data_IF_032330106167
#
_entry.id   IF_032330106167
#
_cell.length_a   1.000
_cell.length_b   1.000
_cell.length_c   1.000
_cell.angle_alpha   90.00
_cell.angle_beta   90.00
_cell.angle_gamma   90.00
#
_symmetry.space_group_name_H-M   'P 1'
#
loop_
_entity.id
_entity.type
_entity.pdbx_description
1 polymer ?
#
# COMPACT_ATOMS: atom_id res chain seq x y z
N UNK A 1 -18.70 14.32 13.28
CA UNK A 1 -18.74 12.84 12.27
C UNK A 1 -17.57 13.23 11.14
N UNK A 2 -16.04 12.75 11.39
CA UNK A 2 -15.24 12.98 9.92
C UNK A 2 -16.02 12.47 8.98
N UNK A 3 -16.15 12.58 8.07
CA UNK A 3 -15.87 12.38 6.21
C UNK A 3 -14.80 11.38 5.91
N UNK A 4 -14.54 10.36 6.22
CA UNK A 4 -13.20 9.55 5.89
C UNK A 4 -13.25 9.34 4.35
N UNK A 5 -11.54 10.35 3.89
CA UNK A 5 -11.53 10.15 2.47
C UNK A 5 -11.54 9.24 2.00
N UNK A 6 -11.61 7.83 2.64
CA UNK A 6 -12.09 6.33 1.89
C UNK A 6 -13.63 6.40 1.21
N UNK A 7 -14.46 7.67 1.98
CA UNK A 7 -15.94 7.60 1.05
C UNK A 7 -15.62 8.69 -0.32
N UNK A 8 -15.10 9.44 0.06
CA UNK A 8 -14.93 10.08 -1.21
C UNK A 8 -14.49 9.79 -2.83
N UNK A 9 -13.49 8.69 -2.21
CA UNK A 9 -12.68 8.17 -3.47
C UNK A 9 -13.11 6.82 -3.50
N UNK A 10 -12.95 6.74 -4.51
CA UNK A 10 -12.82 4.78 -5.04
C UNK A 10 -11.65 4.44 -4.47
N UNK A 11 -11.70 3.35 -3.58
CA UNK A 11 -10.70 2.97 -2.00
C UNK A 11 -9.71 1.29 -2.51
N UNK A 12 -8.66 1.70 -2.43
CA UNK A 12 -8.09 0.12 -2.50
C UNK A 12 -7.75 -0.11 -1.43
N UNK A 13 -7.86 -1.65 -1.21
CA UNK A 13 -7.70 -1.96 0.61
C UNK A 13 -6.18 -2.59 0.35
N UNK A 14 -5.53 -1.99 1.28
CA UNK A 14 -4.21 -2.75 1.08
C UNK A 14 -3.86 -3.54 2.39
N UNK A 15 -3.99 -4.75 3.04
CA UNK A 15 -3.59 -5.83 4.30
C UNK A 15 -2.31 -6.02 4.28
N UNK A 16 -1.67 -5.28 5.31
CA UNK A 16 -0.12 -6.12 5.78
C UNK A 16 -0.13 -6.93 6.11
N UNK A 17 0.80 -7.84 6.12
CA UNK A 17 1.70 -8.93 6.53
C UNK A 17 2.76 -8.97 7.08
N UNK A 18 3.62 -7.77 7.82
CA UNK A 18 4.60 -7.22 8.38
C UNK A 18 5.51 -6.88 7.39
N UNK A 19 5.08 -6.97 5.83
CA UNK A 19 6.54 -6.39 5.04
C UNK A 19 6.67 -4.98 5.01
N UNK A 20 8.31 -5.06 5.03
CA UNK A 20 8.79 -3.67 4.80
C UNK A 20 8.62 -3.18 3.93
N UNK A 21 7.69 -3.74 2.92
CA UNK A 21 7.20 -2.89 1.66
C UNK A 21 5.56 -2.49 1.45
N UNK A 22 5.01 -2.79 2.87
CA UNK A 22 3.77 -2.34 2.59
C UNK A 22 3.17 -0.52 2.25
N UNK A 23 4.22 0.05 2.75
CA UNK A 23 3.88 1.41 2.90
C UNK A 23 4.54 2.12 1.33
N UNK A 24 5.14 1.02 0.69
CA UNK A 24 6.16 1.12 -1.03
C UNK A 24 4.80 0.83 -1.83
N UNK A 25 3.88 0.23 -1.56
CA UNK A 25 2.76 -0.58 -1.92
C UNK A 25 1.57 0.39 -1.82
N UNK A 26 1.28 1.26 -1.18
CA UNK A 26 0.35 2.69 -0.43
C UNK A 26 0.78 3.28 -1.41
N UNK A 27 2.51 3.51 -1.33
CA UNK A 27 2.88 5.25 -2.34
C UNK A 27 2.61 4.63 -3.97
N UNK A 28 2.81 3.99 -3.94
CA UNK A 28 2.68 3.50 -5.93
C UNK A 28 1.48 3.39 -6.30
N UNK A 29 0.77 3.07 -5.41
CA UNK A 29 -0.87 3.19 -5.35
C UNK A 29 -1.55 4.71 -5.87
N UNK A 30 -0.82 5.17 -4.99
CA UNK A 30 -1.31 6.66 -4.58
C UNK A 30 -0.91 7.14 -6.32
N UNK A 31 0.74 6.97 -6.25
CA UNK A 31 1.28 7.53 -7.67
C UNK A 31 0.88 7.64 -8.70
N UNK A 32 -0.61 6.50 -9.04
CA UNK A 32 -1.32 6.23 -10.03
C UNK A 32 -2.53 7.03 -9.54
N UNK A 33 -2.44 7.73 -8.72
CA UNK A 33 -3.83 8.59 -8.82
C UNK A 33 -5.36 7.88 -8.11
N UNK A 34 -4.93 7.39 -7.56
CA UNK A 34 -5.81 6.04 -6.75
C UNK A 34 -5.56 6.11 -5.31
N UNK A 35 -6.78 6.15 -4.31
CA UNK A 35 -6.62 6.36 -2.74
C UNK A 35 -6.94 5.08 -2.51
N UNK A 36 -5.96 4.68 -1.48
CA UNK A 36 -5.89 3.42 -0.82
C UNK A 36 -5.79 3.59 0.61
N UNK A 37 -6.23 2.57 1.73
CA UNK A 37 -5.95 2.38 3.15
C UNK A 37 -5.50 1.17 3.31
N UNK A 38 -4.28 1.81 4.12
CA UNK A 38 -3.56 0.56 4.51
C UNK A 38 -3.94 -0.07 5.95
N UNK A 39 -4.38 -1.15 5.88
CA UNK A 39 -5.03 -1.74 7.19
C UNK A 39 -3.80 -3.72 7.94
N UNK A 40 -3.62 -3.73 9.30
CA UNK A 40 -3.43 -5.02 9.15
C UNK A 40 -3.87 -6.06 8.63
N UNK A 41 -3.15 -7.03 8.17
CA UNK A 41 -4.00 -8.31 7.85
C UNK A 41 -5.53 -8.91 8.72
N UNK A 42 -4.96 -8.91 9.82
CA UNK A 42 -6.37 -9.38 10.52
C UNK A 42 -7.34 -8.80 10.78
N UNK A 43 -7.00 -7.25 10.24
CA UNK A 43 -8.95 -6.35 10.49
C UNK A 43 -9.52 -7.29 9.63
N UNK A 44 -11.09 -7.02 10.40
CA UNK A 44 -12.18 -7.86 10.17
C UNK A 44 -12.85 -6.76 8.99
N UNK A 45 -13.27 -7.57 7.48
CA UNK A 45 -14.17 -6.59 6.84
C UNK A 45 -15.35 -5.74 7.16
N UNK A 46 -15.39 -6.32 8.00
CA UNK A 46 -17.30 -6.13 8.31
C UNK A 46 -16.87 -4.69 9.48
N UNK A 47 -15.90 -4.28 10.23
CA UNK A 47 -15.56 -2.91 10.56
C UNK A 47 -14.64 -2.14 9.95
N UNK A 48 -14.63 -2.04 8.60
CA UNK A 48 -14.47 -1.02 7.55
C UNK A 48 -15.31 -0.02 7.19
N UNK A 49 -15.17 0.69 7.47
CA UNK A 49 -15.97 2.08 7.03
C UNK A 49 -16.52 2.31 6.01
N UNK A 50 -15.75 2.06 5.04
CA UNK A 50 -15.52 2.09 3.08
C UNK A 50 -15.44 0.55 2.77
N UNK A 51 -16.15 0.52 1.61
CA UNK A 51 -15.80 -0.49 0.83
C UNK A 51 -15.15 -0.41 -0.56
N UNK A 52 -13.98 -1.22 -0.06
CA UNK A 52 -13.22 -1.11 -1.20
C UNK A 52 -13.78 -2.12 -2.48
N UNK A 53 -12.72 -1.21 -3.71
CA UNK A 53 -12.96 -1.63 -4.96
C UNK A 53 -12.18 -2.77 -5.42
N UNK A 54 -11.45 -3.03 -4.60
CA UNK A 54 -9.91 -4.01 -4.41
C UNK A 54 -8.97 -4.12 -3.47
N UNK A 55 -8.38 -5.41 -3.72
CA UNK A 55 -7.56 -5.53 -2.04
C UNK A 55 -6.59 -5.91 -2.53
N UNK A 56 -5.33 -5.69 -2.10
CA UNK A 56 -3.96 -6.01 -2.58
C UNK A 56 -3.47 -6.40 -1.00
N UNK A 57 -3.06 -7.79 -0.77
CA UNK A 57 -2.38 -8.42 -0.24
C UNK A 57 -0.83 -8.70 0.01
N UNK A 58 -0.40 -7.80 1.24
CA UNK A 58 1.48 -7.59 0.69
C UNK A 58 2.11 -8.48 0.62
N UNK A 59 3.56 -8.32 0.98
CA UNK A 59 4.59 -9.66 1.09
C UNK A 59 4.38 -9.76 2.74
N UNK A 60 5.04 -10.44 3.15
CA UNK A 60 5.59 -11.08 4.87
C UNK A 60 6.64 -11.71 4.57
N UNK A 61 7.72 -11.77 6.15
CA UNK A 61 8.58 -12.74 6.68
C UNK A 61 8.06 -13.60 6.74
N UNK A 62 6.85 -14.38 7.36
CA UNK A 62 6.71 -16.14 7.71
C UNK A 62 6.73 -16.57 6.25
N UNK A 63 6.69 -18.07 6.21
CA UNK A 63 5.73 -18.87 5.71
C UNK A 63 4.52 -19.33 6.03
N UNK A 64 3.57 -19.25 5.09
CA UNK A 64 2.23 -19.43 5.47
C UNK A 64 1.52 -20.56 6.01
N UNK A 65 2.36 -21.24 5.80
CA UNK A 65 2.18 -22.84 6.71
C UNK A 65 2.56 -23.40 7.84
N UNK A 66 3.67 -21.93 8.44
CA UNK A 66 4.54 -21.73 9.76
C UNK A 66 3.15 -22.05 11.07
N UNK A 67 2.91 -22.30 12.15
CA UNK A 67 2.28 -21.68 12.94
C UNK A 67 2.17 -20.09 13.66
N UNK A 68 1.08 -20.22 13.89
CA UNK A 68 1.22 -18.71 14.27
C UNK A 68 1.22 -17.64 12.87
N UNK A 69 1.33 -18.00 11.24
CA UNK A 69 1.69 -17.17 10.29
C UNK A 69 0.13 -16.17 10.17
N UNK A 70 0.52 -15.10 9.91
CA UNK A 70 -1.15 -14.14 9.45
C UNK A 70 -1.49 -14.66 8.80
N UNK A 71 -3.06 -14.55 8.71
CA UNK A 71 -3.81 -14.55 7.67
C UNK A 71 -4.94 -14.35 7.59
N UNK A 72 -5.57 -13.71 6.49
CA UNK A 72 -6.97 -12.98 6.33
C UNK A 72 -7.94 -12.87 6.94
N UNK A 73 -8.90 -12.77 7.22
CA UNK A 73 -10.33 -12.68 7.72
C UNK A 73 -10.63 -13.68 6.13
N UNK A 74 -11.44 -14.88 6.51
CA UNK A 74 -11.88 -15.54 5.34
C UNK A 74 -13.15 -14.89 4.67
N UNK A 75 -13.90 -13.71 5.30
CA UNK A 75 -14.24 -12.39 4.09
C UNK A 75 -13.95 -12.24 3.06
N UNK A 76 -12.42 -11.94 3.25
CA UNK A 76 -12.13 -11.71 1.87
C UNK A 76 -12.07 -11.94 0.81
N UNK A 77 -12.22 -13.85 0.58
CA UNK A 77 -12.42 -15.16 -0.52
C UNK A 77 -13.68 -14.79 -1.06
N UNK A 78 -14.72 -13.96 -0.47
CA UNK A 78 -15.75 -14.36 -0.61
C UNK A 78 -16.77 -12.71 -0.63
N UNK A 79 -15.92 -11.55 -0.51
CA UNK A 79 -16.34 -9.99 -0.29
C UNK A 79 -16.91 -9.35 -1.91
N UNK A 80 -16.36 -10.38 -3.25
CA UNK A 80 -16.29 -10.00 -4.41
C UNK A 80 -16.00 -9.04 -5.21
N UNK A 81 -14.76 -8.49 -4.96
CA UNK A 81 -14.26 -7.65 -5.66
C UNK A 81 -12.66 -8.08 -5.45
N UNK A 82 -12.10 -7.68 -7.00
CA UNK A 82 -10.60 -7.92 -7.46
C UNK A 82 -9.60 -8.00 -5.96
N UNK A 83 -8.91 -9.17 -6.36
CA UNK A 83 -7.54 -9.30 -5.56
C UNK A 83 -5.87 -9.61 -5.83
N UNK A 84 -5.60 -9.02 -5.61
CA UNK A 84 -3.86 -8.96 -6.12
C UNK A 84 -3.05 -9.48 -4.73
N UNK A 85 -2.37 -10.35 -4.60
CA UNK A 85 -1.59 -10.80 -3.94
C UNK A 85 -0.15 -10.81 -4.17
N UNK A 86 0.75 -10.59 -3.57
CA UNK A 86 2.33 -10.25 -3.37
C UNK A 86 3.02 -10.94 -2.57
N UNK A 87 3.93 -12.11 -3.32
CA UNK A 87 4.92 -12.43 -2.03
C UNK A 87 4.31 -13.46 -1.53
N UNK A 88 4.00 -13.24 -0.27
CA UNK A 88 3.32 -13.84 0.91
C UNK A 88 1.88 -13.51 0.36
N UNK A 89 1.35 -12.68 -0.02
CA UNK A 89 -0.05 -12.22 -0.36
C UNK A 89 -0.42 -13.30 -1.76
N UNK A 90 0.52 -14.02 -2.22
CA UNK A 90 0.68 -15.00 -3.69
C UNK A 90 0.29 -16.03 -2.59
N UNK A 91 1.18 -16.59 -1.62
CA UNK A 91 1.01 -17.41 -1.05
C UNK A 91 -0.14 -17.74 -0.12
N UNK A 92 -0.63 -16.81 0.31
CA UNK A 92 -2.19 -16.72 1.21
C UNK A 92 -3.10 -17.09 0.63
N UNK A 93 -3.36 -16.50 -0.72
CA UNK A 93 -3.98 -17.12 -1.99
C UNK A 93 -4.43 -17.86 -2.20
N UNK A 94 -3.43 -19.15 -2.40
CA UNK A 94 -2.81 -20.74 -2.59
C UNK A 94 -3.23 -21.29 -1.68
N UNK A 95 -2.91 -20.84 -0.44
CA UNK A 95 -3.43 -21.65 1.03
C UNK A 95 -4.53 -21.82 1.21
N UNK A 96 -5.19 -20.93 0.97
CA UNK A 96 -6.95 -20.87 1.45
C UNK A 96 -7.74 -21.14 -0.05
N UNK A 97 -7.21 -20.91 -0.94
CA UNK A 97 -7.99 -21.72 -1.95
C UNK A 97 -7.88 -22.76 -2.58
N UNK A 98 -6.57 -24.02 -1.28
CA UNK A 98 -6.58 -25.08 -1.67
C UNK A 98 -5.30 -25.23 -3.03
N UNK A 99 -4.53 -24.56 -2.86
CA UNK A 99 -2.87 -24.55 -3.39
C UNK A 99 -2.16 -25.16 -2.83
N UNK A 100 -0.64 -25.62 -2.93
CA UNK A 100 -0.19 -25.36 -2.08
C UNK A 100 1.21 -24.99 -2.31
N UNK A 101 1.49 -25.10 -0.78
CA UNK A 101 2.97 -23.94 -0.60
C UNK A 101 3.86 -24.19 -0.59
N UNK A 102 5.39 -24.70 -0.76
CA UNK A 102 6.39 -25.22 0.24
C UNK A 102 7.86 -24.85 -0.05
N UNK A 103 8.47 -24.75 0.77
CA UNK A 103 9.76 -24.40 0.82
C UNK A 103 10.15 -24.54 -0.77
N UNK A 104 10.92 -23.39 -1.67
CA UNK A 104 11.44 -23.35 -2.86
C UNK A 104 12.93 -24.88 -2.50
N UNK A 105 12.83 -25.28 -3.77
CA UNK A 105 14.35 -26.18 -3.77
C UNK A 105 15.44 -24.84 -4.20
N UNK A 106 15.27 -23.96 -5.06
CA UNK A 106 15.95 -22.73 -5.16
C UNK A 106 15.62 -20.97 -4.37
N UNK A 107 16.33 -20.86 -4.11
CA UNK A 107 15.65 -19.39 -2.94
C UNK A 107 15.91 -18.61 -3.80
N UNK A 108 14.87 -17.78 -4.71
CA UNK A 108 15.44 -16.68 -5.41
C UNK A 108 15.44 -15.13 -4.84
N UNK A 109 16.53 -14.30 -4.82
CA UNK A 109 16.78 -13.04 -4.21
C UNK A 109 17.34 -12.44 -5.66
N UNK A 110 17.17 -11.41 -5.76
CA UNK A 110 17.32 -10.31 -6.48
C UNK A 110 16.73 -10.26 -7.96
N UNK A 111 17.39 -10.02 -9.24
CA UNK A 111 16.73 -9.63 -11.14
C UNK A 111 16.44 -11.06 -10.87
N UNK A 112 15.29 -11.37 -11.80
CA UNK A 112 14.74 -12.53 -12.45
C UNK A 112 13.85 -11.84 -13.65
N UNK A 113 14.25 -12.92 -15.24
CA UNK A 113 13.56 -12.44 -16.11
C UNK A 113 12.60 -13.23 -16.36
N UNK A 114 11.18 -12.73 -15.96
CA UNK A 114 9.54 -13.99 -16.27
C UNK A 114 9.70 -13.71 -17.79
N UNK A 115 9.05 -15.07 -18.33
CA UNK A 115 8.15 -15.41 -19.72
C UNK A 115 7.03 -15.07 -19.53
N UNK A 116 5.71 -14.20 -19.95
CA UNK A 116 4.72 -14.28 -19.66
C UNK A 116 3.74 -15.33 -20.43
N UNK A 117 2.86 -16.13 -20.02
CA UNK A 117 1.54 -17.03 -20.58
C UNK A 117 0.87 -16.24 -21.32
N UNK A 118 -0.13 -16.62 -22.53
CA UNK A 118 -0.98 -16.58 -23.66
C UNK A 118 -2.04 -15.44 -22.48
N UNK A 119 -2.40 -16.24 -21.06
CA UNK A 119 -3.73 -15.68 -20.40
C UNK A 119 -3.07 -14.53 -20.07
N UNK A 120 -1.80 -14.14 -19.84
CA UNK A 120 -1.69 -12.70 -19.18
C UNK A 120 -1.96 -11.60 -20.30
N UNK A 121 -1.26 -11.55 -21.08
CA UNK A 121 -1.91 -10.12 -21.72
C UNK A 121 -3.18 -9.69 -21.99
N UNK A 122 -4.40 -10.36 -21.62
CA UNK A 122 -5.31 -9.71 -21.63
C UNK A 122 -5.73 -9.33 -19.62
N UNK A 123 -4.58 -9.37 -18.91
CA UNK A 123 -5.02 -9.28 -17.81
C UNK A 123 -3.64 -8.54 -17.09
N UNK A 124 -3.01 -8.81 -15.39
CA UNK A 124 -2.77 -7.97 -15.01
C UNK A 124 -1.20 -7.53 -15.66
N UNK A 125 -0.69 -8.32 -16.79
CA UNK A 125 0.43 -8.15 -17.55
C UNK A 125 -0.07 -7.14 -19.02
N UNK A 126 -1.51 -6.60 -19.42
CA UNK A 126 -2.03 -5.83 -20.52
C UNK A 126 -0.40 -4.90 -21.04
N UNK A 127 -0.12 -4.99 -21.58
CA UNK A 127 0.76 -3.69 -22.89
C UNK A 127 2.29 -4.30 -22.25
N UNK A 128 2.58 -5.32 -21.32
CA UNK A 128 3.91 -5.36 -21.31
C UNK A 128 3.99 -6.54 -21.93
N UNK A 129 5.57 -6.46 -22.14
CA UNK A 129 6.43 -7.14 -23.65
C UNK A 129 7.10 -8.17 -22.67
N UNK A 130 7.52 -9.67 -23.33
CA UNK A 130 7.26 -10.78 -22.79
C UNK A 130 9.19 -11.25 -23.54
N UNK A 131 10.05 -10.97 -22.74
CA UNK A 131 10.23 -11.61 -21.02
C UNK A 131 10.17 -10.14 -20.56
N UNK A 132 9.92 -9.77 -19.39
CA UNK A 132 9.73 -8.79 -18.11
C UNK A 132 10.76 -8.78 -17.38
N UNK A 133 11.89 -7.92 -16.50
CA UNK A 133 12.45 -8.09 -15.30
C UNK A 133 11.87 -7.41 -14.19
N UNK A 134 11.50 -8.23 -13.36
CA UNK A 134 11.01 -8.64 -11.97
C UNK A 134 12.31 -8.41 -10.78
N UNK A 135 11.69 -8.10 -9.71
CA UNK A 135 12.50 -8.41 -8.33
C UNK A 135 12.14 -9.89 -7.82
N UNK A 136 12.97 -10.71 -7.13
CA UNK A 136 12.31 -11.69 -6.91
C UNK A 136 12.66 -11.28 -5.23
N UNK A 137 12.42 -11.75 -3.96
CA UNK A 137 12.41 -11.96 -2.87
C UNK A 137 11.80 -12.83 -2.14
N UNK A 138 12.10 -14.45 -2.56
CA UNK A 138 11.28 -15.40 -1.45
C UNK A 138 11.89 -16.70 -1.55
N UNK A 139 11.47 -17.35 -0.48
CA UNK A 139 12.34 -18.70 0.14
C UNK A 139 11.15 -19.77 0.30
N UNK A 140 9.92 -19.87 -0.26
CA UNK A 140 8.97 -20.44 -0.35
C UNK A 140 7.93 -19.99 -2.05
N UNK A 141 7.75 -21.05 -2.03
CA UNK A 141 6.72 -21.31 -3.99
C UNK A 141 5.38 -22.11 -3.47
N UNK A 142 4.87 -21.67 -4.60
CA UNK A 142 3.50 -22.66 -5.24
C UNK A 142 4.35 -24.02 -5.21
N UNK A 143 3.78 -25.09 -4.61
CA UNK A 143 3.97 -26.70 -5.63
C UNK A 143 2.84 -27.02 -6.54
N UNK A 144 1.33 -26.03 -6.34
CA UNK A 144 0.28 -26.63 -6.94
C UNK A 144 -0.72 -25.51 -6.69
N UNK A 145 -1.24 -24.70 -8.29
CA UNK A 145 -2.39 -23.98 -8.29
C UNK A 145 -3.52 -24.48 -7.56
N UNK A 146 -4.19 -23.35 -7.12
CA UNK A 146 -5.84 -23.82 -6.62
C UNK A 146 -6.40 -24.18 -7.98
N UNK A 147 -7.48 -24.37 -7.58
CA UNK A 147 -8.63 -24.94 -8.71
C UNK A 147 -9.26 -23.46 -9.09
N UNK A 148 -9.16 -23.61 -10.96
CA UNK A 148 -9.35 -22.11 -12.00
C UNK A 148 -8.59 -21.12 -11.64
N UNK A 149 -7.32 -21.52 -11.50
CA UNK A 149 -6.09 -20.65 -11.40
C UNK A 149 -5.17 -21.35 -12.96
N UNK A 150 -5.09 -20.01 -13.57
CA UNK A 150 -4.37 -20.38 -14.65
C UNK A 150 -2.43 -19.93 -14.30
N UNK A 151 -1.35 -20.25 -15.02
CA UNK A 151 -0.27 -19.51 -14.65
C UNK A 151 -0.28 -18.59 -16.16
N UNK A 152 0.30 -17.31 -15.46
CA UNK A 152 0.28 -15.85 -16.05
C UNK A 152 1.91 -15.67 -16.53
N UNK A 153 2.68 -15.84 -15.60
CA UNK A 153 4.28 -15.48 -15.99
C UNK A 153 4.92 -17.03 -14.91
N UNK A 154 6.03 -17.51 -15.32
CA UNK A 154 6.94 -18.54 -15.26
C UNK A 154 8.43 -18.00 -14.82
N UNK A 155 9.50 -18.60 -14.57
CA UNK A 155 10.84 -18.63 -14.85
C UNK A 155 11.20 -20.14 -14.92
N UNK A 156 12.68 -20.31 -15.35
CA UNK A 156 13.09 -21.77 -15.11
C UNK A 156 12.89 -22.52 -13.95
N UNK A 157 12.98 -21.70 -12.76
CA UNK A 157 12.54 -22.09 -11.31
C UNK A 157 11.64 -22.34 -10.93
N UNK A 158 10.70 -21.38 -10.82
CA UNK A 158 9.90 -20.72 -10.45
C UNK A 158 8.47 -21.26 -11.78
N UNK A 159 7.74 -22.14 -11.70
CA UNK A 159 6.23 -22.09 -12.63
C UNK A 159 5.19 -21.38 -12.47
N UNK A 160 5.35 -21.08 -11.37
CA UNK A 160 4.05 -20.20 -10.90
C UNK A 160 4.27 -19.01 -10.25
N UNK A 161 5.35 -18.32 -10.72
CA UNK A 161 5.76 -16.63 -10.79
C UNK A 161 4.55 -15.93 -10.71
N UNK A 162 3.87 -15.98 -11.66
CA UNK A 162 1.86 -14.87 -11.47
C UNK A 162 1.14 -16.30 -12.02
N UNK A 163 0.15 -15.83 -11.10
CA UNK A 163 -1.25 -16.90 -11.64
C UNK A 163 -2.33 -16.00 -11.62
N UNK A 164 -3.69 -16.82 -12.02
CA UNK A 164 -4.72 -15.87 -11.82
C UNK A 164 -6.06 -16.29 -12.56
N UNK A 165 -7.04 -16.67 -11.40
CA UNK A 165 -8.27 -16.58 -11.81
C UNK A 165 -8.79 -15.44 -12.52
N UNK A 166 -8.89 -15.78 -13.81
CA UNK A 166 -9.74 -14.98 -14.52
C UNK A 166 -11.35 -14.10 -13.89
N UNK A 167 -12.22 -15.22 -14.07
CA UNK A 167 -13.22 -15.27 -13.73
C UNK A 167 -13.59 -14.37 -12.34
N UNK A 168 -12.78 -14.69 -11.09
CA UNK A 168 -13.05 -14.25 -9.83
C UNK A 168 -12.29 -12.97 -10.02
N UNK A 169 -11.18 -12.66 -11.03
CA UNK A 169 -10.50 -11.48 -10.92
C UNK A 169 -9.44 -11.53 -9.81
N UNK A 170 -8.98 -12.81 -9.14
CA UNK A 170 -7.58 -13.10 -8.68
C UNK A 170 -6.55 -13.28 -8.66
N UNK A 171 -5.17 -12.29 -8.59
CA UNK A 171 -3.97 -12.56 -9.28
C UNK A 171 -2.91 -12.80 -8.14
N UNK A 172 -1.89 -13.11 -8.32
CA UNK A 172 -0.41 -13.42 -7.28
C UNK A 172 0.61 -13.31 -8.46
N UNK A 173 1.18 -12.76 -7.74
CA UNK A 173 2.51 -12.07 -7.93
C UNK A 173 3.82 -12.75 -7.33
N UNK A 174 4.90 -13.70 -7.40
CA UNK A 174 5.70 -14.22 -5.82
C UNK A 174 6.84 -13.04 -6.25
N UNK A 175 6.86 -11.97 -7.59
CA UNK A 175 8.04 -11.02 -7.54
C UNK A 175 7.08 -9.64 -6.45
N UNK A 176 8.00 -8.97 -6.76
CA UNK A 176 7.67 -7.45 -6.11
C UNK A 176 7.18 -6.42 -6.97
N UNK A 177 5.94 -6.13 -7.65
CA UNK A 177 6.00 -5.05 -8.37
C UNK A 177 6.35 -3.92 -8.06
N UNK A 178 5.89 -3.58 -6.77
CA UNK A 178 6.11 -2.02 -6.42
C UNK A 178 7.47 -1.26 -6.16
N UNK A 179 8.73 -2.13 -5.92
CA UNK A 179 9.87 -1.81 -5.98
C UNK A 179 10.28 -1.62 -7.68
N UNK A 180 11.49 -0.56 -7.83
CA UNK A 180 12.09 -0.07 -8.71
C UNK A 180 12.77 -0.78 -9.60
N UNK A 181 13.36 -2.12 -8.98
CA UNK A 181 13.96 -2.87 -9.87
C UNK A 181 12.95 -4.21 -10.96
N UNK A 182 11.40 -4.20 -10.63
CA UNK A 182 10.48 -4.66 -11.29
C UNK A 182 10.49 -3.79 -12.89
N UNK A 183 10.77 -3.74 -13.55
CA UNK A 183 11.19 -2.29 -15.37
C UNK A 183 9.30 -2.19 -14.96
N UNK A 184 8.41 -3.14 -15.37
CA UNK A 184 7.09 -2.91 -15.70
C UNK A 184 5.92 -3.01 -14.30
N UNK A 185 6.82 -2.77 -13.26
CA UNK A 185 5.97 -2.78 -11.64
C UNK A 185 4.75 -1.43 -12.03
N UNK A 186 5.07 -0.36 -12.08
CA UNK A 186 3.94 0.38 -12.01
C UNK A 186 3.11 0.13 -13.25
N UNK A 187 3.24 0.18 -14.02
CA UNK A 187 1.89 -0.90 -15.23
C UNK A 187 1.31 -1.88 -14.80
N UNK A 188 2.14 -3.01 -14.18
CA UNK A 188 1.01 -4.02 -13.28
C UNK A 188 0.30 -3.40 -12.39
N UNK A 189 0.98 -2.53 -11.38
CA UNK A 189 -0.20 -2.16 -10.30
C UNK A 189 -1.38 -1.13 -11.00
N UNK A 190 -1.21 -0.30 -12.23
CA UNK A 190 -1.92 0.13 -12.84
C UNK A 190 -2.63 -0.59 -13.04
N UNK A 191 -2.64 -1.52 -14.33
CA UNK A 191 -3.55 -2.52 -14.60
C UNK A 191 -4.53 -3.24 -13.54
N UNK A 192 -3.97 -3.18 -12.42
CA UNK A 192 -4.73 -3.71 -11.32
C UNK A 192 -5.85 -2.60 -11.18
N UNK A 193 -5.18 -1.91 -10.35
CA UNK A 193 -5.77 -0.74 -9.33
C UNK A 193 -6.99 -0.15 -10.71
N UNK A 194 -6.87 0.16 -11.63
CA UNK A 194 -7.47 1.31 -12.69
C UNK A 194 -8.33 0.56 -13.64
N UNK A 195 -7.59 -0.64 -14.46
CA UNK A 195 -7.95 -1.14 -15.38
C UNK A 195 -9.11 -2.50 -14.86
N UNK A 196 -8.56 -3.06 -13.65
CA UNK A 196 -9.04 -4.54 -13.21
C UNK A 196 -10.24 -4.53 -12.11
N UNK A 197 -10.01 -2.87 -11.07
CA UNK A 197 -10.39 -2.58 -9.78
C UNK A 197 -11.59 -2.14 -10.23
N UNK A 198 -11.67 -1.14 -11.67
CA UNK A 198 -11.86 -0.11 -12.11
C UNK A 198 -12.22 1.34 -10.94
N UNK A 199 -10.55 1.73 -10.39
CA UNK A 199 -10.95 2.62 -9.98
C UNK A 199 -10.94 4.12 -10.74
N UNK A 200 -11.36 4.89 -10.29
CA UNK A 200 -11.37 6.23 -10.73
C UNK A 200 -9.63 7.36 -10.42
N UNK A 201 -8.52 7.80 -11.11
CA UNK A 201 -7.66 7.73 -10.94
C UNK A 201 -7.65 9.99 -10.56
N UNK A 202 -8.39 9.90 -9.31
CA UNK A 202 -8.79 11.43 -9.37
C UNK A 202 -8.42 11.48 -7.67
N UNK A 203 -7.72 10.92 -7.37
CA UNK A 203 -7.01 11.04 -6.15
C UNK A 203 -5.77 12.56 -6.44
N UNK A 204 -5.31 13.34 -5.97
CA UNK A 204 -4.33 13.90 -5.83
C UNK A 204 -3.77 14.09 -3.85
N UNK A 205 -2.47 14.08 -3.87
CA UNK A 205 -2.46 15.18 -2.28
C UNK A 205 -2.22 16.10 -2.65
N UNK A 206 -2.49 16.84 -3.24
CA UNK A 206 -2.87 18.47 -3.10
C UNK A 206 -4.21 18.29 -2.87
N UNK A 207 -5.48 17.97 -3.33
CA UNK A 207 -7.04 17.53 -2.83
C UNK A 207 -6.99 16.95 -1.90
N UNK A 208 -6.23 16.13 -1.28
CA UNK A 208 -6.43 15.50 0.16
C UNK A 208 -6.03 16.53 1.32
N UNK A 209 -4.52 17.31 0.84
CA UNK A 209 -4.20 18.17 1.61
C UNK A 209 -5.53 19.19 1.78
N UNK A 210 -6.34 19.88 0.97
CA UNK A 210 -7.39 20.77 0.90
C UNK A 210 -8.42 20.31 1.25
N UNK A 211 -8.90 18.59 1.43
CA UNK A 211 -9.63 17.85 2.27
C UNK A 211 -9.33 17.96 3.63
N UNK A 212 -8.05 17.44 3.92
CA UNK A 212 -7.76 17.62 5.80
C UNK A 212 -7.75 19.41 6.06
N UNK A 213 -7.63 19.97 5.22
CA UNK A 213 -7.71 21.50 5.67
C UNK A 213 -8.82 21.85 6.12
N UNK A 214 -10.02 21.39 5.57
CA UNK A 214 -11.28 21.99 5.32
C UNK A 214 -12.17 20.87 6.58
N UNK A 215 -11.03 19.53 7.14
CA UNK A 215 -11.44 18.78 7.97
C UNK A 215 -11.51 19.39 9.34
N UNK A 216 -10.20 20.05 9.03
CA UNK A 216 -9.43 20.39 10.73
C UNK A 216 -10.30 21.45 10.97
N UNK A 217 -10.77 22.24 9.83
CA UNK A 217 -11.44 23.31 10.04
C UNK A 217 -12.77 23.36 10.62
N UNK A 218 -13.53 22.45 10.75
CA UNK A 218 -14.72 21.52 10.86
C UNK A 218 -14.32 21.17 12.23
N UNK A 219 -13.36 20.73 12.86
CA UNK A 219 -13.44 20.31 13.87
C UNK A 219 -12.87 21.01 15.45
N UNK A 220 -12.51 21.74 14.56
CA UNK A 220 -11.52 22.70 15.65
C UNK A 220 -12.64 24.29 15.65
N UNK A 221 -13.90 24.04 14.75
CA UNK A 221 -14.89 25.21 14.92
C UNK A 221 -14.18 26.91 14.64
N UNK A 222 -15.14 27.57 14.75
CA UNK A 222 -14.53 29.11 14.41
C UNK A 222 -14.29 29.59 15.60
N UNK A 223 -14.49 29.50 16.49
CA UNK A 223 -13.40 29.96 17.88
C UNK A 223 -12.71 28.98 18.66
N UNK A 224 -12.38 27.60 18.19
CA UNK A 224 -11.24 26.65 18.45
C UNK A 224 -9.96 27.23 18.30
N UNK A 225 -8.90 26.49 19.39
CA UNK A 225 -7.65 26.69 19.60
C UNK A 225 -7.05 25.29 19.33
N UNK A 226 -5.97 25.32 18.62
CA UNK A 226 -4.97 23.71 18.76
C UNK A 226 -3.74 23.86 19.39
N UNK A 227 -3.59 23.51 20.56
CA UNK A 227 -2.18 23.07 20.64
C UNK A 227 -1.23 22.01 20.31
N UNK A 228 -0.44 22.34 19.79
CA UNK A 228 0.68 20.78 19.24
C UNK A 228 1.95 21.09 19.50
N UNK A 229 2.84 19.51 20.13
CA UNK A 229 3.97 19.65 20.35
C UNK A 229 4.88 19.49 18.80
N UNK A 230 6.04 20.27 18.50
CA UNK A 230 6.71 20.03 17.33
C UNK A 230 7.96 19.67 18.20
N UNK A 231 8.74 18.76 16.98
CA UNK A 231 10.13 18.20 17.30
C UNK A 231 11.40 19.37 16.23
N UNK A 232 10.72 19.45 15.31
CA UNK A 232 11.27 19.85 13.87
C UNK A 232 11.39 18.05 12.82
N UNK A 233 11.25 17.53 13.38
CA UNK A 233 11.15 16.46 12.60
C UNK A 233 10.23 16.04 11.57
N UNK A 234 9.92 15.34 10.38
CA UNK A 234 8.95 15.39 9.22
C UNK A 234 7.28 15.16 9.59
N UNK A 235 7.58 14.44 10.47
CA UNK A 235 5.94 14.33 10.49
C UNK A 235 5.18 15.83 11.10
N UNK A 236 5.85 15.84 12.66
CA UNK A 236 5.24 17.13 12.93
C UNK A 236 5.31 18.59 12.60
N UNK A 237 6.25 19.08 11.57
CA UNK A 237 6.00 19.70 10.72
C UNK A 237 5.24 19.64 9.06
N UNK A 238 4.70 18.50 9.10
CA UNK A 238 3.79 18.40 7.89
C UNK A 238 1.96 18.94 8.78
N UNK A 239 2.07 17.81 10.39
CA UNK A 239 1.19 18.75 11.35
C UNK A 239 1.29 19.60 11.57
N UNK A 240 1.88 20.66 11.62
CA UNK A 240 1.79 22.11 11.89
C UNK A 240 2.22 23.03 11.06
N UNK A 241 2.49 22.61 9.81
CA UNK A 241 2.23 23.44 8.63
C UNK A 241 0.41 23.45 8.00
N UNK A 242 0.21 21.92 8.09
CA UNK A 242 -1.70 21.69 7.93
C UNK A 242 -2.59 22.22 9.01
N UNK A 243 -2.15 22.46 10.01
CA UNK A 243 -2.73 23.09 11.28
C UNK A 243 -2.69 24.37 11.00
N UNK A 244 -0.99 24.86 10.50
CA UNK A 244 -1.65 26.47 10.72
C UNK A 244 -2.28 26.83 9.04
N UNK A 245 -1.77 25.97 8.03
CA UNK A 245 -2.94 26.74 6.94
C UNK A 245 -4.28 26.94 7.37
N UNK A 246 -5.22 25.39 7.96
CA UNK A 246 -6.53 25.46 8.54
C UNK A 246 -6.46 27.04 9.22
N UNK A 247 -6.03 26.67 10.28
CA UNK A 247 -6.85 27.62 11.20
C UNK A 247 -5.66 28.70 11.73
N UNK A 248 -4.55 28.95 11.04
CA UNK A 248 -3.86 30.46 11.37
C UNK A 248 -3.29 30.43 12.38
N UNK A 249 -3.53 31.52 13.37
CA UNK A 249 -2.99 32.07 15.05
C UNK A 249 -3.58 31.14 15.73
N UNK A 250 -4.62 30.67 15.46
CA UNK A 250 -5.23 30.28 16.15
C UNK A 250 -4.62 28.11 16.53
N UNK A 251 -3.34 27.80 16.17
CA UNK A 251 -2.91 27.10 16.66
C UNK A 251 -1.51 27.46 17.01
N UNK A 252 -1.22 27.13 18.24
CA UNK A 252 -0.16 27.41 19.17
C UNK A 252 0.82 26.05 18.89
N UNK A 253 2.16 26.31 18.14
CA UNK A 253 3.14 25.26 18.29
C UNK A 253 3.89 25.62 19.52
N UNK A 254 4.85 24.43 20.00
CA UNK A 254 5.42 24.41 21.26
C UNK A 254 6.51 23.52 20.50
N UNK A 255 7.79 24.06 20.71
CA UNK A 255 8.94 23.69 20.79
C UNK A 255 9.50 23.82 21.80
N UNK A 256 10.21 22.47 22.60
CA UNK A 256 11.09 22.34 23.76
C UNK A 256 12.30 21.73 23.82
N UNK A 257 13.27 22.64 23.59
CA UNK A 257 14.46 22.54 23.92
C UNK A 257 15.22 22.15 25.37
N UNK A 258 15.19 20.94 25.47
CA UNK A 258 15.70 20.51 26.37
C UNK A 258 17.30 20.01 26.83
N UNK A 259 18.30 20.94 25.68
CA UNK A 259 19.83 20.64 26.16
C UNK A 259 20.26 19.33 25.43
N UNK A 260 19.13 18.42 25.19
CA UNK A 260 19.60 16.91 24.70
C UNK A 260 19.34 16.71 22.75
N UNK A 261 18.99 18.11 22.36
CA UNK A 261 18.76 18.37 20.95
C UNK A 261 20.52 17.66 20.29
N UNK A 262 20.80 17.85 19.09
CA UNK A 262 21.38 17.77 18.37
C UNK A 262 22.47 19.42 18.06
N UNK A 263 23.31 19.72 17.65
CA UNK A 263 23.93 20.85 17.53
C UNK A 263 22.87 21.45 16.50
N UNK A 264 22.83 22.76 16.81
CA UNK A 264 21.90 23.49 16.13
C UNK A 264 20.30 23.30 15.67
N UNK A 265 20.11 22.30 15.85
CA UNK A 265 18.93 21.33 15.86
C UNK A 265 17.69 22.14 16.18
N UNK A 266 17.61 22.94 17.34
CA UNK A 266 16.40 23.84 18.16
C UNK A 266 16.38 25.12 16.70
N UNK A 267 17.74 25.59 16.59
CA UNK A 267 17.73 27.14 15.70
C UNK A 267 17.23 26.75 13.91
N UNK A 268 17.80 25.85 13.83
CA UNK A 268 16.90 24.90 12.34
C UNK A 268 15.27 24.61 12.16
N UNK A 269 14.86 24.05 13.16
CA UNK A 269 13.72 23.70 13.67
C UNK A 269 12.62 25.30 13.26
N UNK A 270 13.31 26.33 14.54
CA UNK A 270 12.55 27.49 14.86
C UNK A 270 12.88 28.04 13.47
N UNK A 271 13.87 28.28 12.72
CA UNK A 271 13.75 28.84 11.63
C UNK A 271 12.63 28.57 10.74
N UNK A 272 12.84 27.06 10.29
CA UNK A 272 12.04 26.51 9.61
C UNK A 272 10.36 26.46 9.50
N UNK A 273 10.21 26.39 10.84
CA UNK A 273 8.49 26.85 11.39
C UNK A 273 7.78 27.94 11.28
N UNK A 274 9.19 28.89 12.16
CA UNK A 274 8.41 30.73 11.60
C UNK A 274 8.67 31.03 10.50
N UNK A 275 9.96 30.99 9.72
CA UNK A 275 10.20 31.68 8.84
C UNK A 275 9.87 30.85 7.29
N UNK A 276 9.87 29.84 7.04
CA UNK A 276 9.44 29.05 6.25
C UNK A 276 8.05 28.51 5.85
N UNK A 277 7.35 28.31 7.19
CA UNK A 277 6.14 27.55 7.00
C UNK A 277 4.83 28.95 7.88
N UNK A 278 6.11 30.19 8.32
CA UNK A 278 5.04 30.88 9.13
C UNK A 278 4.07 30.36 10.40
N UNK A 279 4.39 29.22 11.02
CA UNK A 279 3.89 28.64 11.90
C UNK A 279 3.82 29.12 13.39
N UNK A 280 2.61 30.04 14.16
CA UNK A 280 2.82 30.64 15.69
C UNK A 280 3.67 29.71 16.25
N UNK A 281 4.95 29.79 16.51
CA UNK A 281 5.96 28.97 17.43
C UNK A 281 5.83 29.92 18.77
N UNK A 282 5.94 29.14 19.58
CA UNK A 282 6.00 29.43 21.00
C UNK A 282 7.46 28.41 22.11
#
# INVERSE_FOLDING_TARGET
>A
MATETSTLYDTVLILDFGSQYSHLITRRVRELGVYCELQPCTVKLADLKFKPKGIILSGGPNSVYEEGSPHVDPAVWTYGVPILGICYGLQEIAWNLKGEVKPGDHREFGQADVTLDAAATASLFAGITSPTRVWMSHGDQLSKLPEGFVVLAHTPTSPYTAIGNLDRKIFGLQFHPEVTHTTHGSQMLRNFVVGICGCSNNWSMNSFIDFEIERIRTVVGEHGHVIGAVSGGVDSTVAAALLSRAIGDRFHAILVDNGLLRLNEAAEAEHKLREQLKVNLK
#
